data_IF_178385949656
#
_entry.id   IF_178385949656
#
_cell.length_a   1.000
_cell.length_b   1.000
_cell.length_c   1.000
_cell.angle_alpha   90.00
_cell.angle_beta   90.00
_cell.angle_gamma   90.00
#
_symmetry.space_group_name_H-M   'P 1'
#
loop_
_entity.id
_entity.type
_entity.pdbx_description
1 polymer ?
#
# COMPACT_ATOMS: atom_id res chain seq x y z
N UNK A 1 -8.96 3.01 -3.49
CA UNK A 1 -7.95 4.03 -2.43
C UNK A 1 -7.48 5.49 -3.13
N UNK A 2 -7.94 6.45 -1.80
CA UNK A 2 -7.71 7.88 -2.10
C UNK A 2 -5.40 7.89 -2.50
N UNK A 3 -5.59 8.76 -3.52
CA UNK A 3 -4.01 8.78 -3.28
C UNK A 3 -3.53 9.22 -1.73
N UNK A 4 -1.72 9.13 -1.77
CA UNK A 4 -1.00 9.23 -0.40
C UNK A 4 -1.18 10.23 0.23
N UNK A 5 -1.34 10.33 1.53
CA UNK A 5 -1.42 11.99 1.76
C UNK A 5 0.38 12.52 1.97
N UNK A 6 1.26 12.06 1.92
CA UNK A 6 2.36 12.20 1.79
C UNK A 6 2.84 12.71 0.31
N UNK A 7 1.81 12.57 -0.49
CA UNK A 7 1.97 13.21 -1.91
C UNK A 7 1.71 14.43 -1.94
N UNK A 8 0.48 15.25 -0.87
CA UNK A 8 -0.23 16.15 -1.42
C UNK A 8 0.41 17.40 -1.32
N UNK A 9 2.01 17.40 -1.40
CA UNK A 9 2.63 18.54 -1.93
C UNK A 9 3.12 18.28 -3.02
N UNK A 10 2.57 17.48 -3.62
CA UNK A 10 3.21 16.56 -5.23
C UNK A 10 2.31 17.23 -6.14
N UNK A 11 3.22 17.35 -7.50
CA UNK A 11 1.81 17.62 -8.83
C UNK A 11 0.76 16.69 -8.52
N UNK A 12 -0.04 16.69 -8.80
CA UNK A 12 -1.03 15.74 -9.23
C UNK A 12 -0.71 14.42 -9.67
N UNK A 13 0.07 14.79 -10.90
CA UNK A 13 0.21 13.75 -11.59
C UNK A 13 1.78 13.18 -11.43
N UNK A 14 2.52 12.91 -10.24
CA UNK A 14 3.28 13.34 -10.14
C UNK A 14 3.32 11.41 -9.70
N UNK A 15 4.15 10.70 -10.66
CA UNK A 15 4.56 8.99 -10.55
C UNK A 15 5.29 8.62 -9.76
N UNK A 16 5.91 8.60 -8.29
CA UNK A 16 6.80 8.49 -7.50
C UNK A 16 7.82 6.77 -8.50
N UNK A 17 6.90 6.12 -8.52
CA UNK A 17 7.59 5.13 -9.20
C UNK A 17 8.14 4.92 -10.13
N UNK A 18 7.65 5.98 -11.26
CA UNK A 18 7.53 5.94 -12.45
C UNK A 18 9.13 6.86 -12.38
N UNK A 19 9.14 7.58 -11.91
CA UNK A 19 10.38 8.25 -11.62
C UNK A 19 11.76 7.76 -10.91
N UNK A 20 11.39 6.91 -9.86
CA UNK A 20 12.80 6.10 -9.69
C UNK A 20 13.28 5.05 -10.87
N UNK A 21 12.15 4.65 -11.55
CA UNK A 21 12.19 3.83 -13.29
C UNK A 21 13.34 4.35 -13.67
N UNK A 22 12.99 5.69 -14.24
CA UNK A 22 13.52 6.70 -14.98
C UNK A 22 14.68 6.54 -14.61
N UNK A 23 15.18 7.37 -13.45
CA UNK A 23 16.83 7.40 -12.71
C UNK A 23 17.34 6.01 -13.13
N UNK A 24 17.10 4.86 -12.85
CA UNK A 24 17.90 3.84 -13.03
C UNK A 24 17.44 2.85 -14.62
N UNK A 25 16.63 3.88 -15.35
CA UNK A 25 17.08 3.12 -16.77
C UNK A 25 18.16 2.67 -17.30
N UNK A 26 19.00 3.29 -17.31
CA UNK A 26 20.10 3.20 -18.00
C UNK A 26 21.60 2.55 -17.05
N UNK A 27 21.50 1.82 -15.85
CA UNK A 27 22.58 1.32 -14.58
C UNK A 27 22.44 0.08 -15.08
N UNK A 28 21.56 -0.72 -15.53
CA UNK A 28 21.91 -2.15 -15.54
C UNK A 28 21.85 -2.63 -14.79
N UNK A 29 21.01 -1.94 -13.39
CA UNK A 29 20.07 -2.47 -12.07
C UNK A 29 19.22 -2.69 -12.54
N UNK A 30 18.37 -4.53 -12.11
CA UNK A 30 17.66 -5.06 -11.94
C UNK A 30 16.28 -4.76 -10.17
N UNK A 31 15.34 -3.87 -11.01
CA UNK A 31 14.51 -3.15 -10.05
C UNK A 31 13.70 -4.17 -9.46
N UNK A 32 13.65 -5.07 -8.58
CA UNK A 32 12.87 -5.62 -7.74
C UNK A 32 11.74 -4.64 -6.67
N UNK A 33 10.28 -4.82 -7.45
CA UNK A 33 9.80 -3.74 -6.58
C UNK A 33 8.69 -4.67 -5.23
N UNK A 34 9.04 -4.36 -3.69
CA UNK A 34 8.42 -4.93 -2.78
C UNK A 34 7.15 -4.16 -2.29
N UNK A 35 6.40 -4.56 -2.25
CA UNK A 35 5.04 -4.01 -1.60
C UNK A 35 4.52 -4.98 -0.44
N UNK A 36 4.38 -4.44 0.55
CA UNK A 36 3.24 -4.47 1.65
C UNK A 36 1.88 -4.79 1.36
N UNK A 37 1.14 -5.38 1.43
CA UNK A 37 -0.29 -6.18 0.37
C UNK A 37 -1.18 -5.78 1.24
N UNK A 38 -1.39 -6.01 2.38
CA UNK A 38 -2.62 -5.93 3.92
C UNK A 38 -2.10 -4.60 4.43
N UNK A 39 -0.60 -4.04 4.72
CA UNK A 39 -0.82 -2.90 5.57
C UNK A 39 -0.99 -1.55 5.08
N UNK A 40 -2.10 -0.93 6.22
CA UNK A 40 -3.00 -0.08 5.40
C UNK A 40 -2.60 1.30 5.93
N UNK A 41 -2.01 1.35 7.31
CA UNK A 41 -2.00 3.11 7.73
C UNK A 41 -0.72 1.99 9.46
N UNK A 42 -0.12 3.64 9.52
CA UNK A 42 0.83 3.59 10.93
C UNK A 42 -0.73 3.16 12.32
N UNK A 43 0.11 3.32 13.84
CA UNK A 43 -0.62 3.27 14.64
C UNK A 43 -0.85 4.38 15.53
N UNK A 44 -0.35 5.81 14.37
CA UNK A 44 -0.45 7.01 14.88
C UNK A 44 -1.22 7.78 13.46
N UNK A 45 -2.16 8.79 14.29
CA UNK A 45 -3.39 9.43 13.78
C UNK A 45 -4.28 8.45 12.50
N UNK A 46 -5.45 9.12 11.85
CA UNK A 46 -6.09 8.89 11.04
C UNK A 46 -6.08 9.50 9.95
N UNK A 47 -5.94 8.68 9.06
CA UNK A 47 -5.93 9.12 6.91
C UNK A 47 -7.32 10.11 7.50
N UNK A 48 -6.92 11.49 6.77
CA UNK A 48 -7.92 12.46 6.37
C UNK A 48 -8.92 11.79 5.26
N UNK A 49 -8.88 11.37 4.97
CA UNK A 49 -9.52 11.30 3.16
C UNK A 49 -10.33 10.01 3.73
N UNK A 50 -12.24 10.37 4.02
CA UNK A 50 -13.34 9.50 4.42
C UNK A 50 -13.07 7.83 3.20
N UNK A 51 -12.86 8.09 2.44
CA UNK A 51 -12.50 6.66 1.22
C UNK A 51 -11.35 5.98 1.76
N UNK A 52 -10.31 6.36 2.53
CA UNK A 52 -9.53 5.50 3.22
C UNK A 52 -10.15 4.23 3.42
N UNK A 53 -9.74 2.72 3.45
CA UNK A 53 -10.18 1.63 3.94
C UNK A 53 -10.46 1.67 5.40
N UNK A 54 -9.76 2.32 6.49
CA UNK A 54 -9.82 2.22 7.59
C UNK A 54 -11.19 2.73 7.98
N UNK A 55 -11.25 4.10 7.80
CA UNK A 55 -12.63 4.21 7.43
C UNK A 55 -13.34 4.24 7.07
N UNK A 56 -13.65 3.58 5.40
CA UNK A 56 -14.66 3.18 4.95
C UNK A 56 -15.41 1.89 5.09
N UNK A 57 -14.38 1.08 5.98
CA UNK A 57 -14.46 -0.54 6.39
C UNK A 57 -13.15 -0.76 7.41
N UNK A 58 -13.89 -0.22 8.43
CA UNK A 58 -13.46 -0.71 9.44
C UNK A 58 -13.25 -2.13 9.87
N UNK A 59 -14.61 -2.90 9.80
CA UNK A 59 -14.82 -3.92 9.77
C UNK A 59 -13.84 -4.58 9.06
N UNK A 60 -12.79 -4.59 7.93
CA UNK A 60 -11.84 -5.16 7.31
C UNK A 60 -11.13 -5.45 7.76
N UNK A 61 -10.20 -5.09 8.98
CA UNK A 61 -9.36 -4.59 10.02
C UNK A 61 -9.05 -6.12 10.70
N UNK A 62 -8.19 -6.55 11.05
CA UNK A 62 -7.82 -7.74 11.79
C UNK A 62 -8.08 -7.69 13.31
N UNK A 63 -8.43 -8.78 13.76
CA UNK A 63 -8.95 -8.79 15.04
C UNK A 63 -7.70 -9.81 15.98
N UNK A 64 -7.09 -9.01 17.49
CA UNK A 64 -6.70 -10.32 17.74
C UNK A 64 -7.48 -11.61 18.18
N UNK A 65 -6.73 -12.67 18.92
CA UNK A 65 -7.30 -13.83 20.13
C UNK A 65 -8.63 -13.33 20.76
N UNK A 66 -8.24 -11.89 21.47
CA UNK A 66 -9.39 -11.59 22.52
C UNK A 66 -10.49 -10.56 21.92
N UNK A 67 -10.44 -10.82 19.97
CA UNK A 67 -11.57 -9.90 19.63
C UNK A 67 -11.28 -8.20 19.71
N UNK A 68 -10.57 -8.19 20.18
CA UNK A 68 -9.58 -6.57 19.86
C UNK A 68 -9.39 -6.08 18.62
N UNK A 69 -10.31 -5.20 17.72
CA UNK A 69 -9.16 -4.68 16.68
C UNK A 69 -8.26 -4.18 16.29
N UNK A 70 -7.18 -4.38 15.63
CA UNK A 70 -6.19 -3.35 15.60
C UNK A 70 -5.82 -2.29 15.48
N UNK A 71 -7.56 -1.04 15.00
CA UNK A 71 -7.72 -0.19 15.58
C UNK A 71 -7.71 0.61 16.73
N UNK A 72 -8.17 0.10 17.58
CA UNK A 72 -7.99 0.16 18.92
C UNK A 72 -6.35 0.15 19.64
N UNK A 73 -5.52 -0.48 18.95
CA UNK A 73 -4.26 -0.10 19.40
C UNK A 73 -3.24 0.52 19.47
N UNK A 74 -2.33 0.63 19.70
CA UNK A 74 -0.77 1.62 20.11
C UNK A 74 0.47 1.45 19.90
N UNK A 75 1.01 2.29 19.57
CA UNK A 75 2.54 1.43 19.19
C UNK A 75 3.24 1.31 20.16
N UNK A 76 3.00 1.37 21.37
CA UNK A 76 3.06 0.34 22.67
C UNK A 76 2.70 -1.20 23.08
N UNK A 77 1.53 -1.34 21.98
CA UNK A 77 0.43 -2.74 21.98
C UNK A 77 1.61 -3.79 21.55
N UNK A 78 2.07 -3.94 20.53
CA UNK A 78 2.96 -4.52 19.86
C UNK A 78 4.16 -3.69 19.44
N UNK A 79 5.45 -4.15 19.83
CA UNK A 79 6.76 -3.70 18.93
C UNK A 79 7.27 -4.49 18.06
N UNK A 80 6.49 -5.04 17.67
CA UNK A 80 7.42 -5.93 16.14
C UNK A 80 6.34 -5.33 14.70
N UNK A 81 5.56 -4.63 15.32
CA UNK A 81 3.82 -3.99 14.25
C UNK A 81 4.25 -2.76 13.98
N UNK A 82 4.08 -2.18 12.92
CA UNK A 82 4.18 -1.00 12.39
C UNK A 82 2.86 -0.20 11.89
N UNK A 83 2.04 -0.96 12.40
CA UNK A 83 0.76 -0.34 12.01
C UNK A 83 -0.72 -1.09 11.89
N UNK A 84 -1.60 -0.81 11.39
CA UNK A 84 -2.97 -1.59 11.07
C UNK A 84 -2.60 -2.61 9.79
N UNK A 85 -3.78 -3.35 10.08
CA UNK A 85 -3.62 -4.67 8.49
C UNK A 85 -4.82 -4.83 8.27
N UNK A 86 -5.02 -5.21 7.23
CA UNK A 86 -6.65 -5.48 6.87
C UNK A 86 -6.81 -7.50 6.82
N UNK A 87 -7.55 -8.00 7.01
CA UNK A 87 -8.03 -9.23 7.01
C UNK A 87 -7.53 -10.07 5.66
N UNK A 88 -6.91 -10.54 5.53
CA UNK A 88 -6.83 -11.11 3.98
C UNK A 88 -7.80 -12.28 4.10
N UNK A 89 -8.35 -12.77 5.25
CA UNK A 89 -9.51 -14.13 5.25
C UNK A 89 -10.76 -13.82 4.53
N UNK A 90 -10.68 -11.88 4.58
CA UNK A 90 -12.29 -11.98 4.11
C UNK A 90 -12.46 -11.59 2.73
N UNK A 91 -12.87 -12.39 1.95
CA UNK A 91 -13.15 -12.32 0.26
C UNK A 91 -13.22 -10.58 -0.54
N UNK A 92 -13.71 -10.09 0.23
CA UNK A 92 -13.55 -8.40 -0.05
C UNK A 92 -12.33 -8.14 -0.08
N UNK A 93 -11.56 -8.24 1.35
CA UNK A 93 -9.98 -7.81 0.99
C UNK A 93 -9.56 -8.24 0.02
N UNK A 94 -8.94 -9.59 0.11
CA UNK A 94 -8.85 -10.34 -1.16
C UNK A 94 -8.99 -9.85 -2.65
N UNK A 95 -10.04 -9.58 -2.97
CA UNK A 95 -10.45 -9.05 -4.16
C UNK A 95 -9.52 -7.83 -4.38
N UNK A 96 -10.21 -6.84 -3.19
CA UNK A 96 -9.69 -5.84 -3.52
C UNK A 96 -7.93 -5.45 -3.53
N UNK A 97 -7.20 -6.44 -2.64
CA UNK A 97 -5.55 -6.48 -2.85
C UNK A 97 -5.14 -6.97 -3.95
N UNK A 98 -6.25 -7.88 -4.47
CA UNK A 98 -5.58 -8.28 -5.99
C UNK A 98 -6.02 -7.00 -7.34
N UNK A 99 -6.93 -6.44 -6.74
CA UNK A 99 -7.20 -5.30 -8.12
C UNK A 99 -6.04 -4.12 -7.84
N UNK A 100 -5.73 -3.75 -6.30
CA UNK A 100 -4.74 -3.02 -6.26
C UNK A 100 -3.43 -3.20 -7.01
N UNK A 101 -3.14 -4.26 -6.77
CA UNK A 101 -1.79 -4.93 -6.81
C UNK A 101 -2.20 -4.75 -8.48
N UNK A 102 -2.95 -5.31 -9.39
CA UNK A 102 -2.81 -5.57 -10.74
C UNK A 102 -2.91 -3.76 -11.79
N UNK A 103 -3.38 -3.04 -10.71
CA UNK A 103 -2.91 -1.83 -11.47
C UNK A 103 -2.24 -0.86 -10.91
N UNK A 104 -1.45 -1.26 -9.82
CA UNK A 104 0.23 -0.72 -9.76
C UNK A 104 1.15 -0.90 -10.55
N UNK A 105 1.34 -2.98 -10.79
CA UNK A 105 1.45 -2.98 -12.10
C UNK A 105 1.67 -2.71 -13.39
N UNK A 106 0.48 -2.63 -13.80
CA UNK A 106 -0.39 -2.59 -15.06
C UNK A 106 0.45 -0.63 -15.70
N UNK A 107 0.73 0.40 -14.44
CA UNK A 107 1.22 1.60 -14.85
C UNK A 107 2.39 0.98 -14.78
N UNK A 108 3.41 0.12 -14.90
CA UNK A 108 4.59 -0.67 -15.62
C UNK A 108 4.90 -0.91 -16.83
N UNK A 109 3.90 -1.44 -16.94
CA UNK A 109 4.18 -1.80 -18.63
C UNK A 109 4.48 -1.92 -19.68
N UNK A 110 4.65 -0.24 -19.83
CA UNK A 110 5.05 0.88 -20.77
C UNK A 110 6.63 0.69 -21.11
N UNK A 111 7.11 0.05 -20.67
CA UNK A 111 8.61 -0.30 -20.93
C UNK A 111 8.70 -1.92 -20.69
N UNK A 112 9.07 -2.12 -22.16
CA UNK A 112 9.20 -3.58 -22.51
C UNK A 112 10.79 -3.07 -22.89
N UNK A 113 11.78 -3.40 -21.87
CA UNK A 113 13.35 -2.96 -22.21
C UNK A 113 13.99 -4.75 -21.77
N UNK A 114 13.17 -5.30 -23.08
CA UNK A 114 13.88 -6.73 -23.58
C UNK A 114 15.19 -6.61 -24.37
N UNK A 115 16.07 -5.90 -23.88
CA UNK A 115 17.34 -5.89 -25.03
C UNK A 115 17.76 -7.14 -25.02
N UNK A 116 17.35 -7.78 -26.44
CA UNK A 116 18.10 -9.65 -26.74
C UNK A 116 19.17 -8.98 -27.90
N UNK A 117 20.29 -9.68 -26.81
CA UNK A 117 21.54 -9.64 -27.83
C UNK A 117 22.21 -10.47 -29.04
#
# INVERSE_FOLDING_TARGET
MPRSEILNETPSDFDPLGYALEVFANTGIDISVWINVNFVWGFRGTPADPRHVIRSHPDWIIFDQKGRSMLEYTETDIEELFGVFLDPGLNNVHDTSHLLLRKSLQGTTSMNCISTT
#
